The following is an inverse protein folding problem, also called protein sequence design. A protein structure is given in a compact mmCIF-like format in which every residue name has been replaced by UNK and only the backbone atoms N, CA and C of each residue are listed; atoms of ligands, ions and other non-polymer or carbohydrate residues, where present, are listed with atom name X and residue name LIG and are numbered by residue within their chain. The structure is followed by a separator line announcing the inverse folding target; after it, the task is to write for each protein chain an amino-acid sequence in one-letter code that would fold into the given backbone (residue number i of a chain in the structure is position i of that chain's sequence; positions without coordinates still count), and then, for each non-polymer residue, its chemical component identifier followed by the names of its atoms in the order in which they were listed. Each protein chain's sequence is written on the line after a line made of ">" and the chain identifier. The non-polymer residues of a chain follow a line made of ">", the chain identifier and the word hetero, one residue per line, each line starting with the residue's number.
data_IF_099071007275
#
_entry.id   IF_099071007275
#
_cell.length_a   1.000
_cell.length_b   1.000
_cell.length_c   1.000
_cell.angle_alpha   90.00
_cell.angle_beta   90.00
_cell.angle_gamma   90.00
#
_symmetry.space_group_name_H-M   'P 1'
#
loop_
_entity.id
_entity.type
_entity.pdbx_description
1 polymer ?
#
# COMPACT_ATOMS: atom_id res chain seq x y z
N UNK A 1 -5.85 32.52 -43.84
CA UNK A 1 -4.90 31.11 -44.16
C UNK A 1 -4.01 31.12 -43.16
N UNK A 2 -3.51 31.83 -41.80
CA UNK A 2 -2.18 31.86 -41.08
C UNK A 2 -2.69 31.23 -39.79
N UNK A 3 -4.09 31.12 -39.37
CA UNK A 3 -4.31 30.32 -37.83
C UNK A 3 -4.36 28.94 -37.29
N UNK A 4 -3.67 28.07 -38.34
CA UNK A 4 -3.80 26.47 -38.14
C UNK A 4 -2.28 26.33 -38.24
N UNK A 5 -1.24 26.63 -38.07
CA UNK A 5 0.17 26.39 -37.90
C UNK A 5 0.41 26.88 -36.25
N UNK A 6 -0.27 27.80 -35.86
CA UNK A 6 -0.03 28.71 -34.60
C UNK A 6 -0.43 27.76 -33.22
N UNK A 7 -1.74 27.31 -33.67
CA UNK A 7 -1.98 25.68 -32.88
C UNK A 7 -1.23 25.10 -32.66
N UNK A 8 -0.69 24.46 -33.13
CA UNK A 8 0.49 23.29 -33.53
C UNK A 8 1.94 23.50 -33.01
N UNK A 9 1.88 25.16 -33.15
CA UNK A 9 2.84 25.45 -32.09
C UNK A 9 3.03 25.68 -30.55
N UNK A 10 1.51 26.01 -30.22
CA UNK A 10 1.54 26.65 -29.17
C UNK A 10 1.13 25.19 -28.14
N UNK A 11 0.12 23.66 -28.58
CA UNK A 11 0.07 22.47 -27.90
C UNK A 11 1.82 21.93 -27.90
N UNK A 12 2.72 21.97 -28.69
CA UNK A 12 4.26 21.56 -28.42
C UNK A 12 4.41 22.42 -27.50
N UNK A 13 4.73 23.84 -26.86
CA UNK A 13 4.89 24.32 -25.97
C UNK A 13 4.86 23.76 -24.53
N UNK A 14 3.14 24.17 -24.90
CA UNK A 14 2.12 23.52 -23.50
C UNK A 14 2.58 22.63 -23.22
N UNK A 15 3.21 21.32 -23.83
CA UNK A 15 3.41 19.87 -23.55
C UNK A 15 4.72 19.83 -23.13
N UNK A 16 5.63 20.70 -23.47
CA UNK A 16 7.14 21.07 -22.61
C UNK A 16 7.04 21.52 -21.98
N UNK A 17 5.67 22.54 -21.24
CA UNK A 17 6.59 22.91 -20.02
C UNK A 17 5.64 22.04 -19.09
N UNK A 18 4.50 21.17 -19.11
CA UNK A 18 4.10 20.07 -18.65
C UNK A 18 5.38 19.08 -18.46
N UNK A 19 6.03 18.97 -19.14
CA UNK A 19 7.00 17.61 -19.09
C UNK A 19 8.06 18.26 -18.33
N UNK A 20 8.83 19.71 -17.85
CA UNK A 20 9.75 20.52 -17.44
C UNK A 20 8.72 20.48 -16.39
N UNK A 21 7.52 20.94 -15.30
CA UNK A 21 7.29 21.40 -14.24
C UNK A 21 6.72 19.59 -13.70
N UNK A 22 6.42 19.05 -14.01
CA UNK A 22 6.98 17.36 -14.12
C UNK A 22 8.27 16.92 -13.40
N UNK A 23 9.23 17.12 -14.16
CA UNK A 23 10.48 17.04 -13.67
C UNK A 23 10.76 18.37 -12.38
N UNK A 24 10.49 19.02 -12.40
CA UNK A 24 11.23 20.09 -11.12
C UNK A 24 10.08 19.48 -9.92
N UNK A 25 8.50 19.25 -10.31
CA UNK A 25 7.50 18.53 -9.02
C UNK A 25 8.73 17.25 -8.45
N UNK A 26 9.51 16.50 -9.29
CA UNK A 26 9.68 14.50 -8.87
C UNK A 26 11.27 15.35 -8.42
N UNK A 27 12.12 16.38 -8.50
CA UNK A 27 13.24 16.66 -8.20
C UNK A 27 13.69 17.66 -7.04
N UNK A 28 11.96 18.64 -6.27
CA UNK A 28 12.04 19.09 -5.18
C UNK A 28 11.75 17.72 -4.38
N UNK A 29 10.95 17.22 -4.73
CA UNK A 29 10.33 16.20 -3.57
C UNK A 29 11.67 15.32 -3.14
N UNK A 30 12.72 14.86 -4.61
CA UNK A 30 13.98 14.50 -3.75
C UNK A 30 14.89 14.88 -3.17
N UNK A 31 14.84 16.09 -3.53
CA UNK A 31 15.69 17.25 -2.45
C UNK A 31 15.24 17.38 -0.97
N UNK A 32 13.86 16.95 -0.54
CA UNK A 32 13.48 17.51 0.62
C UNK A 32 13.70 16.10 1.53
N UNK A 33 13.41 14.80 0.71
CA UNK A 33 14.22 13.55 1.13
C UNK A 33 15.30 13.45 1.29
N UNK A 34 16.37 14.04 0.59
CA UNK A 34 17.84 14.19 0.79
C UNK A 34 18.20 15.24 2.19
N UNK A 35 17.49 16.01 2.16
CA UNK A 35 17.88 16.99 3.12
C UNK A 35 17.36 16.24 4.61
N UNK A 36 16.30 15.82 4.39
CA UNK A 36 15.92 14.92 5.58
C UNK A 36 16.96 13.57 6.23
N UNK A 37 17.17 13.22 5.21
CA UNK A 37 17.98 11.97 5.14
C UNK A 37 19.73 12.45 5.41
N UNK A 38 19.97 13.27 4.49
CA UNK A 38 21.55 14.12 4.52
C UNK A 38 22.17 14.72 5.16
N UNK A 39 20.63 15.98 5.89
CA UNK A 39 21.07 17.11 5.91
C UNK A 39 21.40 17.25 7.71
N UNK A 40 19.89 16.69 8.01
CA UNK A 40 19.45 17.04 9.93
C UNK A 40 20.55 15.47 10.65
N UNK A 41 19.62 14.61 9.67
CA UNK A 41 19.87 13.22 10.56
C UNK A 41 21.31 13.01 10.97
N UNK A 42 22.36 12.94 10.36
CA UNK A 42 24.02 13.20 10.59
C UNK A 42 24.34 14.61 11.78
N UNK A 43 23.83 15.21 11.15
CA UNK A 43 24.27 16.56 12.16
C UNK A 43 23.79 16.52 13.67
N UNK A 44 22.39 15.81 13.80
CA UNK A 44 21.71 15.90 15.42
C UNK A 44 22.44 14.24 15.72
N UNK A 45 23.13 13.12 15.18
CA UNK A 45 23.77 11.90 15.32
C UNK A 45 25.19 12.60 15.85
N UNK A 46 25.56 13.03 14.73
CA UNK A 46 27.53 13.75 15.26
C UNK A 46 27.64 14.80 16.07
N UNK A 47 26.33 15.30 16.80
CA UNK A 47 25.87 16.65 17.96
C UNK A 47 25.96 15.36 19.31
N UNK A 48 25.29 14.56 18.70
CA UNK A 48 25.46 13.53 20.15
C UNK A 48 26.28 12.85 20.58
N UNK A 49 27.64 12.51 19.33
CA UNK A 49 28.57 11.82 19.63
C UNK A 49 29.93 12.61 19.52
N UNK A 50 30.19 13.46 19.48
CA UNK A 50 31.09 14.71 19.53
C UNK A 50 30.81 15.05 20.96
N UNK A 51 29.64 14.85 21.76
CA UNK A 51 29.55 15.29 22.89
C UNK A 51 30.54 14.54 23.85
N UNK A 52 31.58 14.13 23.45
CA UNK A 52 32.65 13.39 24.72
C UNK A 52 32.77 14.36 26.38
N UNK A 53 32.05 13.63 27.18
CA UNK A 53 32.51 13.80 28.52
C UNK A 53 31.30 14.75 28.69
N UNK A 54 29.78 14.74 28.72
CA UNK A 54 28.90 15.13 29.57
C UNK A 54 29.49 14.92 30.99
N UNK A 55 29.39 15.94 31.49
CA UNK A 55 29.60 15.94 32.90
C UNK A 55 28.17 15.86 33.40
N UNK A 56 27.85 15.06 34.32
CA UNK A 56 26.57 14.93 34.81
C UNK A 56 26.38 16.34 35.74
N UNK A 57 26.16 16.89 35.12
CA UNK A 57 25.65 18.60 35.84
C UNK A 57 24.46 18.63 34.42
N UNK A 58 23.12 18.49 35.44
CA UNK A 58 21.68 18.18 34.82
C UNK A 58 21.33 19.16 34.05
N UNK A 59 21.48 19.38 32.54
CA UNK A 59 20.76 20.29 31.72
C UNK A 59 19.13 20.59 32.73
N UNK A 60 19.40 21.51 33.34
CA UNK A 60 18.19 22.45 33.63
C UNK A 60 17.71 22.72 32.01
N UNK A 61 17.16 21.88 31.51
CA UNK A 61 16.50 22.79 30.41
C UNK A 61 14.91 23.09 30.84
N UNK A 62 15.25 24.45 30.98
CA UNK A 62 14.08 25.59 31.51
C UNK A 62 12.96 25.38 30.20
N UNK A 63 12.34 24.18 31.34
CA UNK A 63 11.07 23.76 30.28
C UNK A 63 10.13 24.58 30.10
N UNK A 64 9.73 25.43 29.51
CA UNK A 64 8.42 26.53 29.43
C UNK A 64 7.44 25.89 29.00
N UNK A 65 6.31 25.52 29.85
CA UNK A 65 5.02 25.17 29.46
C UNK A 65 4.27 25.62 28.71
N UNK A 66 3.55 25.78 27.38
CA UNK A 66 3.13 26.69 26.45
C UNK A 66 1.76 25.77 26.48
N UNK A 67 0.41 26.09 27.38
CA UNK A 67 -0.56 26.27 27.32
C UNK A 67 -1.69 26.39 26.24
N UNK A 68 -2.11 26.07 25.38
CA UNK A 68 -2.66 26.65 24.19
C UNK A 68 -4.06 25.81 23.60
N UNK A 69 -5.19 25.89 23.34
CA UNK A 69 -6.34 25.14 22.72
C UNK A 69 -5.67 25.00 21.28
N UNK A 70 -4.97 25.55 20.72
CA UNK A 70 -4.51 25.55 19.33
C UNK A 70 -3.26 26.07 18.95
N UNK A 71 -2.56 25.73 18.15
CA UNK A 71 -1.34 26.24 18.00
C UNK A 71 -1.41 26.43 16.23
N UNK A 72 -1.20 27.85 15.78
CA UNK A 72 -1.32 27.99 13.66
C UNK A 72 0.33 28.01 13.83
N UNK A 73 0.41 27.95 12.34
CA UNK A 73 1.28 28.36 11.56
C UNK A 73 0.68 28.94 10.90
N UNK A 74 0.83 30.16 10.50
CA UNK A 74 0.60 30.94 8.76
C UNK A 74 1.51 30.84 7.60
N UNK A 75 1.05 31.37 7.14
CA UNK A 75 1.41 32.11 5.71
C UNK A 75 2.27 33.57 5.69
N UNK A 76 2.81 34.00 5.20
CA UNK A 76 2.95 35.58 4.34
C UNK A 76 1.85 36.46 4.04
N UNK A 77 0.77 35.66 4.00
CA UNK A 77 -0.52 35.99 3.55
C UNK A 77 -1.64 35.59 4.80
N UNK A 78 -0.75 34.89 5.77
CA UNK A 78 -1.95 34.91 6.99
C UNK A 78 -2.79 33.38 6.89
N UNK A 79 -2.96 32.90 5.73
CA UNK A 79 -2.96 31.72 5.83
C UNK A 79 -2.93 30.32 6.39
N UNK A 80 -3.55 29.69 6.90
CA UNK A 80 -2.97 28.52 7.91
C UNK A 80 -2.44 27.48 6.95
N UNK A 81 -0.88 27.08 7.98
CA UNK A 81 -0.23 26.21 6.78
C UNK A 81 -0.15 24.54 7.88
N UNK A 82 0.09 25.10 9.36
CA UNK A 82 0.09 23.69 10.27
C UNK A 82 -0.67 24.15 11.18
N UNK A 83 -1.24 23.17 11.80
CA UNK A 83 -1.99 23.52 13.20
C UNK A 83 -1.62 22.31 14.08
N UNK A 84 -1.31 22.65 15.04
CA UNK A 84 -1.35 21.86 16.70
C UNK A 84 -2.44 22.08 17.36
N UNK A 85 -3.84 21.24 17.37
CA UNK A 85 -4.98 21.49 17.99
C UNK A 85 -5.60 19.68 18.47
N UNK A 86 -6.37 19.41 19.12
CA UNK A 86 -7.54 18.69 19.22
C UNK A 86 -8.79 18.83 18.78
N UNK A 87 -9.16 17.72 17.81
CA UNK A 87 -10.07 17.66 17.37
C UNK A 87 -11.35 16.44 17.43
N UNK A 88 -12.22 16.57 17.93
CA UNK A 88 -12.96 15.16 18.60
C UNK A 88 -12.61 14.27 19.53
N UNK A 89 -11.55 15.19 20.59
CA UNK A 89 -10.89 14.61 21.24
C UNK A 89 -9.50 13.93 21.38
N UNK A 90 -8.95 14.00 19.86
CA UNK A 90 -8.14 13.65 19.70
C UNK A 90 -6.99 14.87 18.70
N UNK A 91 -5.96 14.32 19.69
CA UNK A 91 -4.64 15.34 19.42
C UNK A 91 -3.89 15.28 18.03
N UNK A 92 -3.82 16.11 17.41
CA UNK A 92 -3.28 15.92 16.07
C UNK A 92 -2.60 17.37 15.36
N UNK A 93 -1.44 16.90 14.58
CA UNK A 93 -0.94 18.15 14.07
C UNK A 93 -1.36 18.19 12.40
N UNK A 94 -2.12 19.15 11.95
CA UNK A 94 -3.36 19.29 10.34
C UNK A 94 -1.99 20.32 9.82
N UNK A 95 -1.82 19.65 8.52
CA UNK A 95 -1.21 20.34 7.24
C UNK A 95 -1.97 20.83 6.11
N UNK A 96 -1.98 21.96 5.49
CA UNK A 96 -3.12 22.68 4.73
C UNK A 96 -2.62 23.41 3.41
N UNK A 97 -3.45 23.13 2.49
CA UNK A 97 -3.19 23.40 0.97
C UNK A 97 -2.69 24.94 0.98
N UNK A 98 -2.56 25.73 -0.10
CA UNK A 98 -2.75 27.27 -0.31
C UNK A 98 -4.07 27.74 -0.35
N UNK A 99 -4.91 26.98 -0.58
CA UNK A 99 -6.32 27.07 -0.62
C UNK A 99 -6.74 27.02 1.12
N UNK A 100 -6.34 26.66 1.74
CA UNK A 100 -6.81 26.54 3.32
C UNK A 100 -7.27 25.32 3.89
N UNK A 101 -7.26 24.39 2.53
CA UNK A 101 -8.08 23.09 2.47
C UNK A 101 -7.05 22.13 3.31
N UNK A 102 -7.56 21.04 4.31
CA UNK A 102 -6.87 19.83 5.17
C UNK A 102 -6.32 19.18 4.00
N UNK A 103 -4.81 18.51 3.78
CA UNK A 103 -4.35 18.07 3.41
C UNK A 103 -3.73 17.00 4.16
N UNK A 104 -3.44 17.34 5.07
CA UNK A 104 -2.66 15.52 5.78
C UNK A 104 -3.18 16.03 7.65
N UNK A 105 -3.16 14.54 8.21
CA UNK A 105 -3.55 14.62 9.66
C UNK A 105 -2.21 13.71 10.00
N UNK A 106 -1.16 14.08 11.19
CA UNK A 106 -0.51 12.93 11.84
C UNK A 106 -1.30 13.07 13.34
N UNK A 107 -1.76 11.79 13.72
CA UNK A 107 -2.56 11.57 15.21
C UNK A 107 -1.54 10.61 15.71
N UNK A 108 -2.17 10.16 16.75
CA UNK A 108 -2.03 8.76 17.55
C UNK A 108 -2.05 7.54 16.88
N UNK A 109 -2.91 7.60 15.88
CA UNK A 109 -3.31 6.76 15.09
C UNK A 109 -2.13 6.44 13.67
N UNK A 110 -1.55 7.18 13.70
CA UNK A 110 -1.08 7.58 12.63
C UNK A 110 -1.13 9.07 11.94
N UNK A 111 -0.34 8.86 10.41
CA UNK A 111 -0.34 10.12 9.20
C UNK A 111 -2.01 9.51 8.11
N UNK A 112 -2.74 10.43 8.12
CA UNK A 112 -3.99 10.42 7.08
C UNK A 112 -3.64 11.39 5.98
N UNK A 113 -3.90 11.16 4.89
CA UNK A 113 -3.86 11.86 3.67
C UNK A 113 -5.57 12.25 3.67
N UNK A 114 -5.85 13.81 2.87
CA UNK A 114 -7.16 13.90 3.11
C UNK A 114 -7.47 15.09 1.98
N UNK A 115 -8.69 14.53 1.43
CA UNK A 115 -9.21 15.76 0.37
C UNK A 115 -9.52 17.01 0.78
N UNK A 116 -9.88 17.31 -0.05
CA UNK A 116 -10.48 19.14 0.18
C UNK A 116 -11.21 19.36 0.52
N UNK A 117 -12.01 18.49 0.98
CA UNK A 117 -13.57 18.24 2.08
C UNK A 117 -13.09 17.54 3.93
N UNK A 118 -11.76 17.62 3.65
CA UNK A 118 -11.09 16.83 4.93
C UNK A 118 -11.76 15.19 5.22
N UNK A 119 -11.73 14.31 4.46
CA UNK A 119 -12.20 13.27 4.05
C UNK A 119 -10.89 12.27 4.17
N UNK A 120 -10.95 11.45 4.66
CA UNK A 120 -9.66 10.24 4.48
C UNK A 120 -9.45 9.71 3.14
N UNK A 121 -8.05 9.83 2.38
CA UNK A 121 -7.73 9.43 1.21
C UNK A 121 -7.16 8.08 1.06
N UNK A 122 -6.69 8.08 2.31
CA UNK A 122 -5.53 6.99 2.81
C UNK A 122 -4.83 7.36 4.16
N UNK A 123 -4.23 6.28 4.82
CA UNK A 123 -3.73 6.19 6.70
C UNK A 123 -2.75 4.80 6.26
N UNK A 124 -1.64 5.74 7.21
CA UNK A 124 -0.95 5.68 7.39
C UNK A 124 -0.25 5.01 9.13
N UNK A 125 -0.36 4.06 9.39
CA UNK A 125 -0.24 4.09 11.14
C UNK A 125 -1.25 2.62 11.21
N UNK A 126 -1.41 2.64 12.89
CA UNK A 126 -2.25 1.47 12.89
C UNK A 126 -3.19 0.88 12.12
N UNK A 127 -3.84 -0.44 11.73
CA UNK A 127 -4.82 -0.79 11.89
C UNK A 127 -5.21 -2.27 12.01
N UNK A 128 -6.05 -1.92 12.87
CA UNK A 128 -6.21 -3.43 14.08
C UNK A 128 -5.34 -3.26 14.95
N UNK A 129 -5.11 -4.91 15.21
CA UNK A 129 -3.55 -5.03 15.61
C UNK A 129 -2.57 -4.96 15.11
N UNK A 130 -2.10 -4.58 14.23
CA UNK A 130 -0.93 -4.21 13.31
C UNK A 130 -0.35 -3.10 12.87
N UNK A 131 0.37 -2.81 11.74
CA UNK A 131 0.68 -1.99 11.06
C UNK A 131 0.41 -2.08 9.30
N UNK A 132 -0.18 -0.83 9.11
CA UNK A 132 -0.48 -0.42 7.33
C UNK A 132 -1.00 0.69 7.09
N UNK A 133 -1.24 0.30 5.69
CA UNK A 133 -1.45 1.51 4.79
C UNK A 133 -3.10 1.16 4.44
N UNK A 134 -3.57 1.84 4.65
CA UNK A 134 -4.93 1.51 3.79
C UNK A 134 -5.30 3.21 2.50
N UNK A 135 -5.32 3.13 1.36
CA UNK A 135 -5.38 3.36 0.13
C UNK A 135 -7.76 3.58 0.44
N UNK A 136 -8.21 4.68 -0.23
CA UNK A 136 -9.50 4.56 -0.22
C UNK A 136 -10.56 5.80 0.59
N UNK A 137 -11.64 5.94 0.34
CA UNK A 137 -12.36 7.00 0.79
C UNK A 137 -13.24 6.64 1.77
N UNK A 138 -13.15 5.33 2.40
CA UNK A 138 -13.58 4.13 3.68
C UNK A 138 -12.70 3.62 4.15
N UNK A 139 -12.12 4.21 5.27
CA UNK A 139 -11.30 3.49 6.64
C UNK A 139 -11.31 2.04 6.88
N UNK A 140 -12.58 2.00 6.93
CA UNK A 140 -13.12 0.42 7.19
C UNK A 140 -13.35 -0.65 5.94
N UNK A 141 -13.24 -0.13 5.02
CA UNK A 141 -13.39 -0.90 3.25
C UNK A 141 -12.38 -0.10 2.32
N UNK A 142 -10.92 0.10 2.66
CA UNK A 142 -10.30 0.59 1.94
C UNK A 142 -10.11 -0.24 0.19
N UNK A 143 -10.00 0.65 -0.70
CA UNK A 143 -9.64 0.12 -2.28
C UNK A 143 -8.72 -0.96 -2.16
N UNK A 144 -7.26 -0.62 -1.49
CA UNK A 144 -5.82 -0.96 -1.11
C UNK A 144 -6.19 -0.66 -0.03
N UNK A 145 -5.47 -2.45 0.83
CA UNK A 145 -5.11 -2.84 2.26
C UNK A 145 -3.23 -2.98 2.34
N UNK A 146 -2.73 -2.74 2.62
CA UNK A 146 -1.25 -3.21 3.08
C UNK A 146 -0.88 -3.24 4.39
N UNK A 147 -1.30 -4.76 5.40
CA UNK A 147 -1.06 -4.60 6.54
C UNK A 147 0.03 -5.70 6.74
N UNK A 148 0.54 -5.58 8.23
CA UNK A 148 0.91 -6.85 8.95
C UNK A 148 0.29 -6.88 9.82
N UNK A 149 -0.38 -8.32 10.13
CA UNK A 149 -1.51 -8.30 11.23
C UNK A 149 -1.37 -9.62 11.81
N UNK A 150 -1.80 -10.89 12.98
CA UNK A 150 -1.77 -11.63 13.81
C UNK A 150 -1.36 -12.77 12.63
N UNK A 151 -2.02 -12.73 11.64
CA UNK A 151 -2.52 -14.11 10.41
C UNK A 151 -1.28 -13.33 9.44
N UNK A 152 -0.07 -12.41 9.66
CA UNK A 152 0.74 -12.50 8.76
C UNK A 152 0.36 -10.76 8.00
N UNK A 153 1.46 -10.61 6.90
CA UNK A 153 1.80 -9.74 5.63
C UNK A 153 0.25 -10.04 4.91
N UNK A 154 -0.47 -8.97 4.41
CA UNK A 154 -1.18 -9.22 3.14
C UNK A 154 -1.22 -7.75 2.50
N UNK A 155 -1.32 -7.69 1.27
CA UNK A 155 -1.54 -6.88 0.26
C UNK A 155 -3.32 -7.29 -0.24
N UNK A 156 -4.36 -6.47 0.38
CA UNK A 156 -5.87 -6.86 -0.62
C UNK A 156 -6.12 -5.30 -1.38
N UNK A 157 -6.91 -5.81 -2.51
CA UNK A 157 -7.40 -4.92 -3.07
C UNK A 157 -9.12 -5.49 -3.54
N UNK A 158 -9.91 -4.14 -3.23
CA UNK A 158 -11.62 -4.31 -3.00
C UNK A 158 -11.78 -3.42 -4.21
N UNK A 159 -13.20 -3.94 -4.39
CA UNK A 159 -14.06 -3.26 -5.52
C UNK A 159 -15.06 -1.94 -4.76
N UNK A 160 -16.14 -1.53 -5.37
CA UNK A 160 -16.84 -0.41 -5.03
C UNK A 160 -17.83 -1.26 -4.11
N UNK A 161 -17.99 -2.20 -4.00
CA UNK A 161 -18.94 -2.75 -2.84
C UNK A 161 -18.19 -3.47 -2.15
N UNK A 162 -16.92 -2.72 -1.80
CA UNK A 162 -15.94 -3.21 -0.38
C UNK A 162 -15.70 -4.96 -0.47
N UNK A 163 -15.99 -5.65 -1.61
CA UNK A 163 -15.54 -6.73 -1.80
C UNK A 163 -14.15 -6.90 -2.54
N UNK A 164 -13.31 -8.21 -1.08
CA UNK A 164 -12.03 -8.58 -1.77
C UNK A 164 -11.52 -8.77 -3.42
N UNK A 165 -11.35 -8.44 -4.26
CA UNK A 165 -11.29 -9.22 -5.25
C UNK A 165 -9.87 -9.71 -5.64
N UNK A 166 -8.55 -9.46 -4.92
CA UNK A 166 -7.63 -9.59 -4.57
C UNK A 166 -6.84 -10.23 -3.62
N UNK A 167 -6.13 -10.79 -3.28
CA UNK A 167 -5.45 -10.96 -1.29
C UNK A 167 -3.75 -11.72 -2.18
N UNK A 168 -3.03 -11.01 -1.71
CA UNK A 168 -1.52 -11.24 -1.78
C UNK A 168 -1.26 -11.61 -0.15
N UNK A 169 -0.49 -12.40 0.29
CA UNK A 169 -0.50 -12.70 1.84
C UNK A 169 0.42 -13.87 2.27
N UNK A 170 0.28 -14.01 3.31
CA UNK A 170 0.76 -15.52 4.67
C UNK A 170 -0.84 -15.85 4.82
N UNK A 171 -0.75 -17.18 4.35
CA UNK A 171 -2.30 -17.94 5.04
C UNK A 171 -1.48 -19.11 5.92
N UNK A 172 -1.03 -18.87 7.55
CA UNK A 172 -0.72 -19.49 8.31
C UNK A 172 0.87 -20.13 8.04
N UNK A 173 1.43 -18.25 7.94
CA UNK A 173 2.69 -18.43 7.02
C UNK A 173 2.94 -18.82 5.91
N UNK A 174 1.97 -19.35 5.46
CA UNK A 174 2.20 -19.88 3.77
C UNK A 174 2.10 -18.71 2.67
N UNK A 175 3.01 -18.34 1.59
CA UNK A 175 2.58 -17.72 0.50
C UNK A 175 1.40 -17.85 0.10
N UNK A 176 0.00 -16.97 -0.19
CA UNK A 176 -0.75 -17.00 -1.41
C UNK A 176 -0.97 -16.05 -1.60
N UNK A 177 -1.79 -16.30 -2.97
CA UNK A 177 -2.38 -15.18 -4.38
C UNK A 177 -4.06 -16.09 -3.99
N UNK A 178 -4.79 -14.96 -3.90
CA UNK A 178 -6.19 -15.19 -4.60
C UNK A 178 -7.02 -14.34 -4.70
N UNK A 179 -7.61 -14.77 -6.17
CA UNK A 179 -8.21 -14.22 -7.39
C UNK A 179 -10.22 -14.35 -6.89
N UNK A 180 -10.63 -13.40 -6.80
CA UNK A 180 -12.15 -13.52 -6.71
C UNK A 180 -13.04 -12.58 -7.43
N UNK A 181 -14.03 -13.52 -8.17
CA UNK A 181 -15.20 -13.13 -8.83
C UNK A 181 -16.13 -11.58 -8.44
N UNK A 182 -16.97 -11.19 -8.58
CA UNK A 182 -18.12 -10.09 -8.21
C UNK A 182 -18.70 -10.70 -7.32
N UNK A 183 -19.17 -12.07 -7.49
CA UNK A 183 -19.70 -12.69 -6.38
C UNK A 183 -18.60 -12.91 -4.89
N UNK A 184 -17.73 -12.96 -4.37
CA UNK A 184 -16.51 -13.21 -3.56
C UNK A 184 -16.13 -14.52 -4.08
N UNK A 185 -16.34 -15.50 -5.10
CA UNK A 185 -16.01 -16.50 -5.41
C UNK A 185 -14.62 -16.75 -5.46
N UNK A 186 -13.52 -17.71 -5.30
CA UNK A 186 -12.72 -17.85 -5.80
C UNK A 186 -12.41 -18.52 -6.84
N UNK A 187 -11.63 -17.62 -8.01
CA UNK A 187 -11.51 -18.21 -9.05
C UNK A 187 -9.86 -18.69 -9.41
N UNK A 188 -9.48 -18.05 -8.85
CA UNK A 188 -7.79 -18.29 -8.93
C UNK A 188 -6.90 -18.34 -7.63
N UNK A 189 -6.42 -19.68 -7.48
CA UNK A 189 -5.46 -19.66 -6.15
C UNK A 189 -4.46 -20.00 -6.15
N UNK A 190 -3.41 -19.27 -5.64
CA UNK A 190 -1.58 -19.81 -6.10
C UNK A 190 -0.71 -19.73 -4.44
N UNK A 191 -0.51 -21.00 -4.10
CA UNK A 191 0.19 -20.86 -3.00
C UNK A 191 1.37 -21.86 -3.01
N UNK A 192 2.00 -21.45 -2.34
CA UNK A 192 3.53 -22.53 -1.56
C UNK A 192 3.23 -22.86 -0.07
N UNK A 193 3.63 -23.99 -0.32
CA UNK A 193 3.60 -24.99 0.97
C UNK A 193 4.91 -25.58 1.39
N UNK A 194 5.20 -26.50 2.48
CA UNK A 194 6.28 -27.28 2.55
C UNK A 194 5.94 -28.79 1.33
N UNK A 195 4.69 -28.45 0.68
CA UNK A 195 4.35 -30.04 -0.09
C UNK A 195 4.93 -29.47 -1.04
N UNK A 196 4.91 -28.35 -1.95
CA UNK A 196 5.41 -27.63 -2.67
C UNK A 196 4.31 -26.38 -3.66
N UNK A 197 4.42 -26.34 -4.59
CA UNK A 197 3.81 -25.05 -5.11
C UNK A 197 2.52 -25.68 -5.90
N UNK A 198 1.68 -24.75 -6.03
CA UNK A 198 0.19 -25.10 -6.81
C UNK A 198 -0.37 -24.02 -7.17
N UNK A 199 -1.37 -24.18 -8.24
CA UNK A 199 -2.07 -23.15 -9.12
C UNK A 199 -3.81 -23.93 -9.36
N UNK A 200 -4.52 -23.26 -8.89
CA UNK A 200 -5.67 -24.06 -8.38
C UNK A 200 -6.65 -22.97 -10.01
N UNK A 201 -7.32 -23.39 -10.53
CA UNK A 201 -8.38 -22.18 -11.10
C UNK A 201 -9.90 -23.15 -10.54
N UNK A 202 -10.94 -22.37 -10.85
CA UNK A 202 -12.25 -22.68 -10.07
C UNK A 202 -13.37 -22.08 -11.36
N UNK A 203 -14.35 -23.07 -11.01
CA UNK A 203 -15.75 -22.17 -11.42
C UNK A 203 -16.83 -21.86 -10.91
N UNK A 204 -17.53 -21.04 -11.48
CA UNK A 204 -18.79 -20.21 -10.79
C UNK A 204 -19.33 -20.62 -9.79
N UNK A 205 -19.17 -22.28 -9.34
CA UNK A 205 -19.86 -22.82 -8.08
C UNK A 205 -18.77 -23.40 -6.98
N UNK A 206 -17.59 -22.64 -7.06
CA UNK A 206 -16.01 -23.13 -6.49
C UNK A 206 -15.32 -24.32 -7.00
N UNK A 207 -16.06 -24.81 -7.54
CA UNK A 207 -15.44 -25.97 -8.06
C UNK A 207 -14.29 -26.27 -9.04
N UNK A 208 -12.94 -26.76 -8.30
CA UNK A 208 -11.84 -26.91 -9.61
C UNK A 208 -11.98 -27.51 -10.88
N UNK A 209 -11.61 -26.71 -11.86
CA UNK A 209 -11.77 -27.28 -13.36
C UNK A 209 -10.29 -27.63 -13.59
N UNK A 210 -9.57 -26.66 -12.74
CA UNK A 210 -7.75 -26.95 -13.10
C UNK A 210 -6.68 -26.97 -12.44
N UNK A 211 -6.09 -27.54 -12.19
CA UNK A 211 -5.27 -27.84 -10.72
C UNK A 211 -4.04 -28.24 -11.10
N UNK A 212 -2.85 -27.14 -11.34
CA UNK A 212 -1.46 -27.35 -11.51
C UNK A 212 -0.76 -27.72 -10.33
N UNK A 213 0.18 -28.75 -9.99
CA UNK A 213 0.75 -29.16 -8.74
C UNK A 213 2.30 -29.48 -9.04
N UNK A 214 3.52 -28.83 -8.14
CA UNK A 214 5.04 -29.14 -8.25
C UNK A 214 5.19 -29.05 -6.66
N UNK A 215 5.23 -30.92 -6.81
CA UNK A 215 5.51 -31.15 -5.32
C UNK A 215 7.04 -31.95 -4.95
N UNK A 216 7.10 -31.69 -4.46
CA UNK A 216 8.61 -32.15 -3.22
C UNK A 216 8.31 -33.61 -3.58
N UNK A 217 7.46 -34.19 -3.49
CA UNK A 217 7.10 -36.07 -3.18
C UNK A 217 6.47 -37.00 -4.63
N UNK A 218 5.67 -35.90 -4.87
CA UNK A 218 4.67 -36.80 -5.94
C UNK A 218 5.00 -36.03 -7.30
N UNK A 219 6.10 -35.28 -7.86
CA UNK A 219 6.11 -35.20 -8.83
C UNK A 219 5.49 -33.55 -9.53
N UNK A 220 5.66 -33.46 -10.72
CA UNK A 220 4.82 -32.45 -11.22
C UNK A 220 3.42 -32.73 -11.68
N UNK A 221 2.75 -32.10 -11.75
CA UNK A 221 1.31 -32.69 -12.25
C UNK A 221 0.44 -31.50 -12.78
N UNK A 222 -0.53 -31.89 -13.84
CA UNK A 222 -1.21 -30.42 -14.12
C UNK A 222 -3.11 -31.56 -14.25
N UNK A 223 -3.65 -31.43 -13.65
CA UNK A 223 -5.12 -32.14 -13.74
C UNK A 223 -6.39 -31.09 -13.94
N UNK A 224 -6.74 -31.88 -14.77
CA UNK A 224 -8.43 -31.45 -15.55
C UNK A 224 -9.52 -31.88 -14.92
N UNK A 225 -10.89 -31.28 -14.79
CA UNK A 225 -11.81 -31.91 -13.62
C UNK A 225 -12.92 -31.24 -14.56
N UNK A 226 -13.93 -32.40 -14.75
CA UNK A 226 -15.14 -31.86 -14.96
C UNK A 226 -16.60 -30.81 -14.30
N UNK A 227 -17.83 -30.85 -14.24
CA UNK A 227 -18.50 -30.16 -13.59
C UNK A 227 -18.93 -30.87 -12.34
N UNK A 228 -18.75 -32.32 -12.02
CA UNK A 228 -18.78 -33.20 -11.11
C UNK A 228 -17.88 -32.87 -10.26
N UNK A 229 -16.64 -32.21 -10.26
CA UNK A 229 -15.28 -32.73 -10.13
C UNK A 229 -14.55 -33.87 -10.15
N UNK A 230 -14.78 -34.43 -11.29
CA UNK A 230 -14.01 -35.76 -11.77
C UNK A 230 -13.44 -35.31 -12.36
N UNK A 231 -12.16 -36.42 -11.81
CA UNK A 231 -10.77 -35.91 -12.85
C UNK A 231 -10.74 -36.59 -14.37
N UNK A 232 -10.89 -35.54 -15.19
CA UNK A 232 -11.13 -36.41 -16.71
C UNK A 232 -9.57 -36.30 -17.77
N UNK A 233 -8.73 -35.56 -17.06
CA UNK A 233 -7.20 -35.65 -17.56
C UNK A 233 -6.22 -35.36 -16.59
N UNK A 234 -4.84 -36.24 -16.99
CA UNK A 234 -4.27 -35.71 -15.98
C UNK A 234 -2.44 -35.79 -16.71
N UNK A 235 -2.10 -34.57 -16.91
CA UNK A 235 0.02 -34.94 -17.36
C UNK A 235 0.67 -34.85 -15.79
N UNK A 236 1.38 -35.99 -15.48
CA UNK A 236 2.18 -36.42 -14.55
C UNK A 236 3.47 -36.41 -14.95
N UNK A 237 4.60 -35.52 -14.22
CA UNK A 237 6.27 -36.04 -14.46
C UNK A 237 6.46 -36.07 -12.84
N UNK A 238 7.08 -37.43 -13.04
CA UNK A 238 7.50 -38.04 -11.56
C UNK A 238 8.74 -38.07 -11.25
N UNK A 239 9.63 -37.96 -10.02
CA UNK A 239 10.71 -37.71 -9.95
C UNK A 239 11.68 -38.40 -10.55
N UNK A 240 10.98 -39.85 -10.50
CA UNK A 240 12.36 -41.50 -11.03
C UNK A 240 11.34 -41.84 -12.75
N UNK A 241 9.75 -40.98 -12.88
CA UNK A 241 9.02 -41.85 -13.43
C UNK A 241 9.25 -41.30 -14.64
N UNK A 242 8.76 -42.03 -15.84
CA UNK A 242 8.96 -41.34 -17.77
C UNK A 242 7.24 -40.76 -17.44
N UNK A 243 7.28 -39.21 -18.02
CA UNK A 243 6.16 -38.86 -18.10
C UNK A 243 4.51 -39.32 -18.78
N UNK A 244 3.52 -39.06 -17.72
CA UNK A 244 2.86 -40.13 -18.23
C UNK A 244 1.68 -38.98 -18.58
N UNK A 245 0.71 -39.21 -19.52
CA UNK A 245 -0.89 -39.05 -20.28
C UNK A 245 -1.88 -39.58 -19.43
N UNK A 246 -2.93 -38.95 -18.63
CA UNK A 246 -3.92 -40.11 -18.29
C UNK A 246 -5.06 -39.61 -18.99
N UNK A 247 -6.38 -39.68 -19.60
CA UNK A 247 -7.53 -39.05 -19.84
C UNK A 247 -8.82 -40.23 -19.88
N UNK A 248 -9.42 -40.03 -18.81
CA UNK A 248 -10.73 -40.78 -18.52
C UNK A 248 -11.52 -40.80 -19.20
N UNK A 249 -11.77 -42.01 -20.24
CA UNK A 249 -13.19 -41.92 -21.12
C UNK A 249 -14.28 -41.98 -20.17
N UNK A 250 -15.31 -41.45 -20.58
CA UNK A 250 -17.04 -41.96 -19.79
C UNK A 250 -17.15 -43.42 -20.36
#
# INVERSE_FOLDING_TARGET
>A
MRSHDDSAQFDRRLRGLEAEIKRLKQFTFLAIGVVIAGGFGPMIVYLIYQGGGVSDSPLSADTSTLYAKEVVVTDDRGRQRVALRVEDGVPGVYLYSEQGDPTARLSQTGLQTLDGRGRIKGHFGTIGEGAGLSLGPKPESPDLLIASTENGPAITLSDENDQPRANLGLVRGEPNLTLSDAEGGERLGAAVSKAGAHLRLSDAQARVRALMRAGNQSGTAIELFDAGGARRASIRLGLEDQPKLDIVKD
#
